data_IF_595425641161
#
_entry.id   IF_595425641161
#
_cell.length_a   1.000
_cell.length_b   1.000
_cell.length_c   1.000
_cell.angle_alpha   90.00
_cell.angle_beta   90.00
_cell.angle_gamma   90.00
#
_symmetry.space_group_name_H-M   'P 1'
#
loop_
_entity.id
_entity.type
_entity.pdbx_description
1 polymer ?
#
# COMPACT_ATOMS: atom_id res chain seq x y z
N UNK A 1 -15.04 -26.14 52.31
CA UNK A 1 -15.46 -27.29 51.46
C UNK A 1 -16.57 -26.76 50.41
N UNK A 2 -16.32 -26.11 49.55
CA UNK A 2 -16.93 -24.93 48.67
C UNK A 2 -16.87 -26.20 47.37
N UNK A 3 -18.33 -26.76 47.44
CA UNK A 3 -18.82 -27.60 46.48
C UNK A 3 -19.00 -26.68 44.70
N UNK A 4 -17.97 -26.65 43.76
CA UNK A 4 -18.07 -25.93 42.30
C UNK A 4 -19.47 -27.03 41.47
N UNK A 5 -20.41 -26.73 41.33
CA UNK A 5 -21.10 -27.32 40.34
C UNK A 5 -20.94 -26.42 38.99
N UNK A 6 -20.74 -27.80 38.23
CA UNK A 6 -20.36 -27.79 36.81
C UNK A 6 -21.78 -28.10 36.25
N UNK A 7 -22.13 -27.35 35.74
CA UNK A 7 -23.01 -26.99 34.68
C UNK A 7 -22.92 -27.65 33.35
N UNK A 8 -23.43 -28.58 32.63
CA UNK A 8 -23.56 -28.96 31.33
C UNK A 8 -23.42 -28.26 30.41
N UNK A 9 -23.06 -27.81 29.72
CA UNK A 9 -23.26 -26.64 28.00
C UNK A 9 -23.69 -27.82 27.38
N UNK A 10 -25.13 -28.06 27.57
CA UNK A 10 -25.91 -29.16 26.28
C UNK A 10 -25.68 -27.94 25.24
N UNK A 11 -24.58 -29.03 24.48
CA UNK A 11 -24.88 -28.40 22.81
C UNK A 11 -26.06 -28.67 22.34
N UNK A 12 -26.90 -27.65 22.34
CA UNK A 12 -28.11 -27.56 21.81
C UNK A 12 -27.81 -27.56 19.91
N UNK A 13 -27.74 -28.74 19.13
CA UNK A 13 -27.73 -29.19 18.29
C UNK A 13 -28.67 -28.44 17.51
N UNK A 14 -29.34 -27.25 17.18
CA UNK A 14 -30.97 -27.01 16.85
C UNK A 14 -30.48 -27.56 15.41
N UNK A 15 -31.22 -28.53 15.16
CA UNK A 15 -31.48 -29.11 13.98
C UNK A 15 -32.57 -28.47 13.05
N UNK A 16 -32.12 -26.93 12.54
CA UNK A 16 -33.82 -26.20 12.17
C UNK A 16 -33.64 -26.88 11.02
N UNK A 17 -34.92 -27.60 11.56
CA UNK A 17 -35.79 -28.34 10.25
C UNK A 17 -36.96 -26.94 9.63
N UNK A 18 -36.75 -26.76 8.33
CA UNK A 18 -37.21 -25.46 7.44
C UNK A 18 -38.66 -26.44 7.54
N UNK A 19 -39.34 -25.84 8.66
CA UNK A 19 -41.17 -25.98 8.62
C UNK A 19 -41.04 -24.83 7.80
N UNK A 20 -42.45 -25.35 7.01
CA UNK A 20 -43.04 -24.70 5.87
C UNK A 20 -44.18 -23.69 6.28
N UNK A 21 -44.44 -22.21 6.43
CA UNK A 21 -45.49 -21.88 6.76
C UNK A 21 -46.44 -22.17 5.48
N UNK A 22 -47.27 -22.60 4.95
CA UNK A 22 -48.00 -22.93 4.21
C UNK A 22 -48.78 -21.72 3.60
N UNK A 23 -48.65 -20.75 3.02
CA UNK A 23 -49.61 -19.73 2.26
C UNK A 23 -50.29 -20.45 1.26
N UNK A 24 -51.75 -21.29 1.29
CA UNK A 24 -52.58 -22.14 0.34
C UNK A 24 -52.83 -21.05 -0.77
N UNK A 25 -52.63 -20.79 -2.14
CA UNK A 25 -52.81 -20.40 -3.38
C UNK A 25 -53.49 -21.55 -4.66
N UNK A 26 -54.43 -22.17 -4.29
CA UNK A 26 -55.54 -22.79 -4.87
C UNK A 26 -55.16 -21.82 -6.59
N UNK A 27 -54.50 -22.38 -7.57
CA UNK A 27 -54.43 -22.16 -8.63
C UNK A 27 -54.18 -23.65 -9.67
N UNK A 28 -55.28 -23.95 -10.88
CA UNK A 28 -55.57 -24.95 -11.60
C UNK A 28 -54.24 -25.49 -12.07
N UNK A 29 -53.65 -26.77 -12.41
CA UNK A 29 -53.56 -27.50 -13.31
C UNK A 29 -51.98 -27.56 -14.38
N UNK A 30 -50.92 -26.93 -13.51
CA UNK A 30 -49.85 -27.72 -13.76
C UNK A 30 -49.64 -28.00 -12.98
N UNK A 31 -48.71 -29.17 -11.88
CA UNK A 31 -47.98 -29.42 -10.75
C UNK A 31 -46.38 -28.75 -11.03
N UNK A 32 -45.90 -27.37 -10.82
CA UNK A 32 -44.73 -27.37 -10.54
C UNK A 32 -43.92 -28.03 -10.04
N UNK A 33 -43.01 -28.54 -10.11
CA UNK A 33 -42.00 -29.44 -9.56
C UNK A 33 -41.41 -28.56 -8.14
N UNK A 34 -41.18 -27.29 -7.94
CA UNK A 34 -40.76 -26.24 -7.16
C UNK A 34 -42.21 -25.84 -6.66
N UNK A 35 -42.43 -25.93 -5.09
CA UNK A 35 -43.66 -25.34 -5.09
C UNK A 35 -43.35 -23.55 -4.05
N UNK A 36 -42.15 -23.26 -3.39
CA UNK A 36 -41.95 -21.87 -2.98
C UNK A 36 -40.28 -22.14 -2.58
N UNK A 37 -39.98 -20.79 -2.67
CA UNK A 37 -38.46 -20.38 -2.28
C UNK A 37 -38.73 -19.77 -1.19
N UNK A 38 -38.05 -19.83 -0.02
CA UNK A 38 -38.18 -19.65 0.94
C UNK A 38 -36.86 -18.76 1.62
N UNK A 39 -36.46 -17.83 1.72
CA UNK A 39 -35.52 -17.26 2.47
C UNK A 39 -35.52 -17.15 4.18
N UNK A 40 -34.49 -18.01 4.68
CA UNK A 40 -33.95 -18.15 6.08
C UNK A 40 -33.07 -17.12 5.93
N UNK A 41 -33.75 -16.28 6.68
CA UNK A 41 -31.85 -14.96 7.24
C UNK A 41 -31.46 -15.37 8.88
N UNK A 42 -30.14 -16.10 8.70
CA UNK A 42 -29.74 -16.48 9.84
C UNK A 42 -28.80 -15.41 10.42
N UNK A 43 -29.49 -14.58 11.15
CA UNK A 43 -29.03 -13.93 11.87
C UNK A 43 -28.10 -14.54 13.09
N UNK A 44 -27.32 -14.41 13.22
CA UNK A 44 -26.61 -15.06 14.60
C UNK A 44 -25.61 -15.66 15.01
N UNK A 45 -25.28 -17.22 13.95
CA UNK A 45 -24.43 -18.30 14.27
C UNK A 45 -23.23 -17.49 14.65
N UNK A 46 -22.78 -16.30 14.24
CA UNK A 46 -21.74 -15.57 14.41
C UNK A 46 -21.85 -14.27 14.44
N UNK A 47 -21.78 -13.45 15.41
CA UNK A 47 -21.67 -11.88 15.54
C UNK A 47 -21.17 -11.11 14.11
N UNK A 48 -20.50 -11.74 13.31
CA UNK A 48 -19.09 -11.28 12.18
C UNK A 48 -19.32 -11.98 10.97
N UNK A 49 -20.43 -12.68 10.64
CA UNK A 49 -20.76 -13.33 9.08
C UNK A 49 -22.33 -12.83 9.37
N UNK A 50 -22.98 -12.28 7.98
CA UNK A 50 -24.21 -12.27 7.37
C UNK A 50 -24.16 -13.45 6.39
N UNK A 51 -25.18 -14.23 6.68
CA UNK A 51 -25.50 -15.56 5.84
C UNK A 51 -27.09 -15.36 6.08
N UNK A 52 -27.33 -15.55 4.73
CA UNK A 52 -28.84 -15.82 4.30
C UNK A 52 -28.65 -17.37 3.84
N UNK A 53 -29.70 -18.14 4.82
CA UNK A 53 -30.12 -19.45 3.81
C UNK A 53 -31.37 -19.55 2.72
N UNK A 54 -30.97 -20.18 2.00
CA UNK A 54 -32.09 -20.16 0.90
C UNK A 54 -32.38 -21.85 0.92
N UNK A 55 -33.84 -21.85 1.43
CA UNK A 55 -34.38 -23.36 1.02
C UNK A 55 -35.73 -23.43 0.15
N UNK A 56 -36.14 -24.42 -0.57
CA UNK A 56 -37.14 -25.08 -0.83
C UNK A 56 -37.45 -26.47 -1.04
N UNK A 57 -38.51 -26.24 -1.49
CA UNK A 57 -39.14 -28.06 -1.26
C UNK A 57 -39.55 -28.12 -2.96
N UNK A 58 -40.04 -29.27 -2.90
CA UNK A 58 -40.49 -29.64 -4.10
C UNK A 58 -41.68 -30.86 -3.87
N UNK A 59 -42.56 -30.60 -5.10
CA UNK A 59 -44.26 -31.75 -5.13
C UNK A 59 -43.61 -33.17 -5.50
N UNK A 60 -42.67 -33.49 -5.41
CA UNK A 60 -42.40 -34.77 -5.91
C UNK A 60 -43.18 -35.92 -5.17
N UNK A 61 -43.60 -36.89 -5.76
CA UNK A 61 -44.08 -38.29 -4.88
C UNK A 61 -43.04 -39.10 -4.44
N UNK A 62 -43.50 -39.50 -3.58
CA UNK A 62 -42.13 -40.85 -3.01
C UNK A 62 -41.78 -41.64 -4.16
N UNK A 63 -42.58 -41.91 -5.21
CA UNK A 63 -42.52 -42.53 -6.28
C UNK A 63 -41.58 -41.94 -7.21
N UNK A 64 -41.81 -40.93 -7.87
CA UNK A 64 -40.83 -40.24 -8.20
C UNK A 64 -39.43 -39.91 -7.45
N UNK A 65 -39.47 -39.54 -6.61
CA UNK A 65 -38.30 -39.68 -5.64
C UNK A 65 -37.00 -40.82 -5.38
N UNK A 66 -37.88 -41.81 -5.80
CA UNK A 66 -37.07 -43.32 -5.68
C UNK A 66 -36.53 -43.97 -7.53
N UNK A 67 -37.60 -43.35 -8.00
CA UNK A 67 -37.41 -43.51 -9.56
C UNK A 67 -36.21 -42.51 -10.41
N UNK A 68 -36.05 -41.54 -9.90
CA UNK A 68 -35.48 -40.44 -10.93
C UNK A 68 -34.40 -40.20 -9.64
N UNK A 69 -33.30 -39.71 -10.27
CA UNK A 69 -32.28 -38.79 -9.42
C UNK A 69 -32.70 -37.29 -9.39
N UNK A 70 -32.92 -36.60 -8.07
CA UNK A 70 -32.92 -35.44 -8.34
C UNK A 70 -32.26 -34.29 -8.20
N UNK A 71 -31.79 -33.03 -9.22
CA UNK A 71 -30.62 -32.19 -8.89
C UNK A 71 -31.80 -30.48 -8.76
N UNK A 72 -30.93 -29.79 -8.03
CA UNK A 72 -31.77 -28.53 -8.41
C UNK A 72 -31.01 -27.35 -8.75
N UNK A 73 -30.97 -26.42 -9.81
CA UNK A 73 -30.11 -25.44 -10.43
C UNK A 73 -30.82 -24.19 -9.72
N UNK A 74 -29.33 -24.01 -9.52
CA UNK A 74 -29.63 -22.49 -8.09
C UNK A 74 -28.75 -21.41 -9.41
N UNK A 75 -29.66 -20.65 -9.39
CA UNK A 75 -28.71 -19.32 -10.07
C UNK A 75 -29.22 -18.14 -9.40
N UNK A 76 -28.36 -17.26 -9.41
CA UNK A 76 -27.96 -16.12 -8.47
C UNK A 76 -26.86 -14.95 -8.80
N UNK A 77 -27.52 -13.70 -8.11
CA UNK A 77 -26.91 -12.67 -8.84
C UNK A 77 -26.70 -11.67 -7.88
N UNK A 78 -26.01 -11.02 -6.97
CA UNK A 78 -26.12 -9.69 -6.47
C UNK A 78 -25.97 -8.36 -7.13
N UNK A 79 -26.92 -7.54 -6.31
CA UNK A 79 -27.45 -5.99 -7.17
C UNK A 79 -25.65 -5.26 -7.27
N UNK A 80 -24.70 -5.71 -7.11
CA UNK A 80 -23.46 -4.92 -6.99
C UNK A 80 -22.73 -5.68 -7.84
N UNK A 81 -23.21 -6.72 -8.25
CA UNK A 81 -22.08 -7.43 -9.25
C UNK A 81 -22.69 -7.56 -11.32
N UNK A 82 -21.81 -7.64 -11.88
CA UNK A 82 -22.54 -8.47 -13.41
C UNK A 82 -22.47 -9.75 -13.39
N UNK A 83 -21.83 -10.66 -12.87
CA UNK A 83 -21.81 -11.87 -12.91
C UNK A 83 -23.12 -12.67 -12.10
N UNK A 84 -23.45 -13.15 -12.99
CA UNK A 84 -24.94 -14.58 -12.27
C UNK A 84 -23.76 -15.69 -11.89
N UNK A 85 -24.15 -16.24 -10.90
CA UNK A 85 -23.89 -17.54 -10.50
C UNK A 85 -24.57 -18.44 -10.91
N UNK A 86 -24.02 -20.11 -11.14
CA UNK A 86 -24.77 -20.55 -11.39
C UNK A 86 -24.42 -22.00 -10.46
N UNK A 87 -25.40 -22.85 -10.20
CA UNK A 87 -24.92 -23.78 -9.26
C UNK A 87 -25.81 -25.16 -9.50
N UNK A 88 -25.42 -26.33 -9.53
CA UNK A 88 -26.28 -27.75 -9.56
C UNK A 88 -26.13 -28.16 -8.21
N UNK A 89 -27.28 -28.83 -7.67
CA UNK A 89 -27.35 -28.67 -6.13
C UNK A 89 -27.93 -29.93 -5.93
N UNK A 90 -27.89 -30.82 -5.06
CA UNK A 90 -28.97 -32.36 -4.51
C UNK A 90 -29.65 -31.97 -3.31
N UNK A 91 -29.10 -30.96 -2.30
CA UNK A 91 -29.56 -30.55 -1.28
C UNK A 91 -30.63 -29.51 -1.55
N UNK A 92 -31.92 -29.41 -1.04
CA UNK A 92 -32.87 -28.19 -0.84
C UNK A 92 -32.60 -26.83 -0.36
N UNK A 93 -31.46 -26.81 -0.08
CA UNK A 93 -30.66 -25.70 0.70
C UNK A 93 -29.50 -24.92 0.64
N UNK A 94 -28.97 -23.52 0.21
CA UNK A 94 -27.80 -22.84 -0.36
C UNK A 94 -27.92 -21.77 0.80
N UNK A 95 -26.81 -22.23 1.82
CA UNK A 95 -25.86 -20.81 2.25
C UNK A 95 -25.36 -20.00 1.60
N UNK A 96 -25.53 -18.76 1.49
CA UNK A 96 -25.44 -17.63 0.73
C UNK A 96 -24.84 -16.75 1.60
N UNK A 97 -23.82 -16.43 1.44
CA UNK A 97 -22.57 -14.90 1.86
C UNK A 97 -22.95 -14.12 1.55
N UNK A 98 -23.55 -12.87 2.58
CA UNK A 98 -23.63 -11.39 2.32
C UNK A 98 -22.47 -10.28 2.43
N UNK A 99 -22.26 -9.97 1.60
CA UNK A 99 -20.75 -9.18 1.94
C UNK A 99 -21.32 -7.63 1.83
N UNK A 100 -21.30 -6.75 2.69
CA UNK A 100 -22.06 -5.52 3.00
C UNK A 100 -23.33 -5.21 2.45
N UNK A 101 -23.95 -6.17 3.02
CA UNK A 101 -25.69 -6.45 2.85
C UNK A 101 -25.78 -6.58 1.72
N UNK A 102 -25.37 -6.90 0.68
CA UNK A 102 -25.94 -6.33 -0.47
C UNK A 102 -27.29 -7.49 -1.12
N UNK A 103 -27.94 -6.49 -1.48
CA UNK A 103 -29.22 -7.83 -1.74
C UNK A 103 -29.19 -9.14 -2.89
N UNK A 104 -30.24 -9.15 -3.45
CA UNK A 104 -29.37 -10.59 -4.30
C UNK A 104 -31.04 -10.94 -4.57
N UNK A 105 -30.91 -11.12 -6.52
CA UNK A 105 -31.98 -12.28 -7.13
C UNK A 105 -31.45 -13.44 -7.14
N UNK A 106 -32.33 -14.55 -6.70
CA UNK A 106 -32.34 -15.65 -7.09
C UNK A 106 -33.10 -16.71 -7.79
N UNK A 107 -33.31 -17.60 -8.37
CA UNK A 107 -33.93 -18.44 -9.11
C UNK A 107 -33.78 -19.69 -9.03
N UNK A 108 -34.56 -20.62 -8.53
CA UNK A 108 -34.15 -22.21 -8.50
C UNK A 108 -34.91 -23.21 -9.77
N UNK A 109 -34.83 -24.05 -10.08
CA UNK A 109 -35.43 -25.27 -10.67
C UNK A 109 -35.17 -26.85 -10.65
N UNK A 110 -35.96 -27.17 -10.86
CA UNK A 110 -35.72 -28.87 -10.40
C UNK A 110 -35.51 -29.31 -11.60
N UNK A 111 -34.36 -30.57 -11.70
CA UNK A 111 -34.34 -31.79 -13.28
C UNK A 111 -34.27 -32.41 -12.54
N UNK A 112 -35.07 -33.55 -12.96
CA UNK A 112 -35.16 -35.31 -12.77
C UNK A 112 -34.28 -35.62 -13.88
N UNK A 113 -33.23 -36.77 -13.25
CA UNK A 113 -32.69 -37.63 -13.97
C UNK A 113 -32.64 -38.67 -14.30
N UNK A 114 -33.08 -39.87 -15.31
CA UNK A 114 -32.89 -41.10 -15.27
C UNK A 114 -32.16 -41.70 -14.31
N UNK A 115 -31.92 -42.74 -13.27
CA UNK A 115 -30.93 -43.27 -12.44
C UNK A 115 -29.75 -44.10 -13.51
N UNK A 116 -29.85 -44.69 -14.72
CA UNK A 116 -29.17 -45.53 -15.22
C UNK A 116 -28.13 -44.18 -16.25
N UNK A 117 -29.00 -43.15 -17.01
CA UNK A 117 -28.16 -42.28 -17.65
C UNK A 117 -27.78 -40.78 -17.02
N UNK A 118 -27.39 -39.89 -17.39
CA UNK A 118 -27.32 -38.72 -17.50
C UNK A 118 -28.11 -37.60 -17.87
N UNK A 119 -29.65 -38.96 -18.50
CA UNK A 119 -30.53 -37.75 -19.33
C UNK A 119 -31.49 -36.69 -18.28
N UNK A 120 -32.08 -35.89 -18.79
CA UNK A 120 -32.80 -34.88 -18.57
C UNK A 120 -34.36 -35.46 -18.63
N UNK A 121 -34.99 -36.02 -17.78
CA UNK A 121 -36.81 -36.56 -18.28
C UNK A 121 -37.76 -35.71 -17.90
N UNK A 122 -37.07 -35.17 -17.02
CA UNK A 122 -38.56 -33.54 -16.61
C UNK A 122 -37.68 -32.76 -15.98
N UNK A 123 -38.26 -30.98 -15.93
CA UNK A 123 -37.56 -30.25 -15.40
C UNK A 123 -38.62 -29.41 -15.37
N UNK A 124 -38.54 -28.56 -14.01
CA UNK A 124 -39.90 -27.34 -13.73
C UNK A 124 -39.28 -26.22 -14.24
N UNK A 125 -40.00 -25.10 -14.11
CA UNK A 125 -40.08 -24.01 -14.40
C UNK A 125 -39.10 -23.31 -13.54
N UNK A 126 -38.64 -22.02 -13.43
CA UNK A 126 -37.83 -21.36 -12.20
C UNK A 126 -39.17 -20.79 -11.31
N UNK A 127 -38.40 -21.04 -10.10
CA UNK A 127 -39.14 -20.46 -9.20
C UNK A 127 -38.18 -18.84 -8.26
N UNK A 128 -38.77 -18.24 -8.82
CA UNK A 128 -37.54 -16.63 -8.24
C UNK A 128 -37.87 -16.13 -7.14
N UNK A 129 -36.59 -15.99 -6.65
CA UNK A 129 -36.84 -14.63 -5.17
C UNK A 129 -36.16 -13.59 -5.33
N UNK A 130 -36.22 -12.50 -4.57
CA UNK A 130 -35.75 -10.95 -4.89
C UNK A 130 -35.08 -10.87 -2.71
N UNK A 131 -33.82 -10.53 -2.62
CA UNK A 131 -33.56 -10.30 -1.33
C UNK A 131 -33.26 -9.02 -1.42
N UNK A 132 -34.15 -7.87 -0.81
CA UNK A 132 -34.00 -6.44 -0.39
C UNK A 132 -33.14 -6.15 0.44
N UNK A 133 -31.54 -5.83 0.41
CA UNK A 133 -31.10 -5.48 2.08
C UNK A 133 -31.71 -4.41 2.64
N UNK A 134 -31.03 -4.02 3.42
CA UNK A 134 -31.17 -2.67 4.43
C UNK A 134 -30.09 -1.52 3.75
N UNK A 135 -30.89 -0.51 3.56
CA UNK A 135 -29.83 0.67 3.03
C UNK A 135 -28.64 0.27 3.39
N UNK A 136 -27.63 0.91 2.32
CA UNK A 136 -26.66 0.69 2.46
C UNK A 136 -25.62 2.22 3.03
N UNK A 137 -25.57 2.78 4.54
CA UNK A 137 -25.04 4.10 4.41
C UNK A 137 -23.19 4.47 4.58
N UNK A 138 -22.52 3.17 3.56
CA UNK A 138 -21.31 3.57 3.39
C UNK A 138 -20.58 3.10 1.83
N UNK A 139 -19.81 3.88 1.43
CA UNK A 139 -19.28 3.76 0.60
C UNK A 139 -17.50 3.79 0.38
N UNK A 140 -17.05 3.58 -0.86
CA UNK A 140 -15.67 3.72 -0.82
C UNK A 140 -14.98 2.75 0.55
N UNK A 141 -15.32 1.66 1.22
CA UNK A 141 -14.75 0.85 2.18
C UNK A 141 -13.35 0.26 1.46
N UNK A 142 -12.07 0.56 2.47
CA UNK A 142 -11.10 0.54 2.35
C UNK A 142 -9.89 0.16 3.58
N UNK A 143 -9.32 -1.08 3.42
CA UNK A 143 -8.76 -1.57 4.81
C UNK A 143 -7.70 -2.25 4.33
N UNK A 144 -6.71 -1.52 4.81
CA UNK A 144 -5.12 -2.31 4.52
C UNK A 144 -4.55 -2.91 6.13
N UNK A 145 -3.84 -3.44 6.01
CA UNK A 145 -2.68 -4.10 6.99
C UNK A 145 -1.23 -3.40 6.44
N UNK A 146 -0.58 -2.73 7.64
CA UNK A 146 0.99 -2.18 7.22
C UNK A 146 1.43 -3.02 9.07
N UNK A 147 2.61 -2.46 8.39
CA UNK A 147 3.40 -3.04 9.70
C UNK A 147 3.29 -4.46 10.36
N UNK A 148 2.90 -5.38 9.60
CA UNK A 148 3.07 -6.70 10.10
C UNK A 148 1.38 -7.02 11.07
N UNK A 149 1.25 -5.95 11.60
CA UNK A 149 0.23 -6.39 12.69
C UNK A 149 -0.88 -4.86 13.02
N UNK A 150 -0.61 -3.78 12.05
CA UNK A 150 -2.07 -2.75 12.33
C UNK A 150 -2.71 -2.91 11.04
N UNK A 151 -3.73 -2.71 11.75
CA UNK A 151 -4.90 -2.78 10.83
C UNK A 151 -5.80 -1.04 10.66
N UNK A 152 -6.07 -0.87 9.64
CA UNK A 152 -6.51 0.38 9.11
C UNK A 152 -7.69 0.29 8.20
N UNK A 153 -8.93 0.91 8.35
CA UNK A 153 -9.76 0.79 7.34
C UNK A 153 -10.73 2.33 7.61
N UNK A 154 -10.41 2.50 6.34
CA UNK A 154 -11.55 3.94 5.88
C UNK A 154 -12.69 3.68 5.40
N UNK A 155 -13.93 4.38 5.30
CA UNK A 155 -14.69 4.28 4.90
C UNK A 155 -15.47 5.89 4.79
N UNK A 156 -16.44 6.45 3.43
CA UNK A 156 -17.70 7.61 3.34
C UNK A 156 -18.74 7.11 3.63
N UNK A 157 -19.79 7.91 4.52
CA UNK A 157 -20.41 8.08 4.68
C UNK A 157 -21.29 8.70 3.90
N UNK A 158 -22.28 7.93 3.07
CA UNK A 158 -22.79 8.66 1.86
C UNK A 158 -23.96 9.79 2.27
N UNK A 159 -24.19 10.69 1.83
CA UNK A 159 -25.35 11.79 1.97
C UNK A 159 -26.39 11.53 2.62
N UNK A 160 -27.23 10.20 1.93
CA UNK A 160 -28.20 9.71 2.27
C UNK A 160 -28.87 9.34 3.42
N UNK A 161 -27.87 9.19 4.40
CA UNK A 161 -27.50 8.43 5.49
C UNK A 161 -27.82 9.88 6.89
N UNK A 162 -29.02 9.27 7.51
CA UNK A 162 -29.35 10.12 8.89
C UNK A 162 -28.23 10.89 9.29
N UNK A 163 -28.43 12.21 9.81
CA UNK A 163 -27.77 12.78 10.84
C UNK A 163 -27.13 12.22 12.18
N UNK A 164 -27.98 11.35 12.66
CA UNK A 164 -28.19 11.06 14.12
C UNK A 164 -27.45 9.62 14.05
N UNK A 165 -26.95 8.71 12.86
CA UNK A 165 -25.87 7.42 12.98
C UNK A 165 -24.30 7.92 13.17
N UNK A 166 -24.46 6.67 13.94
CA UNK A 166 -22.61 6.70 14.08
C UNK A 166 -22.34 5.02 14.07
N UNK A 167 -21.02 4.99 13.33
CA UNK A 167 -20.13 3.82 12.86
C UNK A 167 -19.52 3.30 13.61
N UNK A 168 -20.06 1.83 14.03
CA UNK A 168 -18.89 1.22 14.81
C UNK A 168 -17.81 -0.23 14.52
N UNK A 169 -16.84 -0.06 14.07
CA UNK A 169 -15.81 -0.97 13.30
C UNK A 169 -15.50 -2.51 14.69
N UNK A 170 -15.51 -3.69 14.42
CA UNK A 170 -14.87 -4.75 14.95
C UNK A 170 -14.51 -5.55 14.01
N UNK A 171 -13.33 -6.68 14.38
CA UNK A 171 -12.80 -7.44 13.41
C UNK A 171 -12.57 -8.68 14.16
N UNK A 172 -13.23 -10.05 13.73
CA UNK A 172 -13.01 -10.79 13.96
C UNK A 172 -11.90 -11.93 12.97
N UNK A 173 -10.92 -12.57 13.80
CA UNK A 173 -9.72 -12.80 12.93
C UNK A 173 -8.78 -14.42 13.87
N UNK A 174 -9.04 -15.57 13.37
CA UNK A 174 -8.72 -16.63 14.07
C UNK A 174 -9.55 -16.93 15.97
N UNK A 175 -10.81 -16.68 15.57
CA UNK A 175 -11.82 -17.13 16.95
C UNK A 175 -11.47 -15.83 17.73
N UNK A 176 -10.64 -14.88 17.56
CA UNK A 176 -10.46 -13.40 18.75
C UNK A 176 -11.07 -11.90 18.05
N UNK A 177 -12.04 -11.68 18.64
CA UNK A 177 -12.80 -10.42 18.50
C UNK A 177 -11.77 -8.93 18.95
N UNK A 178 -11.93 -8.39 17.82
CA UNK A 178 -10.65 -6.98 17.88
C UNK A 178 -12.18 -5.90 17.83
N UNK A 179 -12.02 -4.86 18.89
CA UNK A 179 -13.08 -3.74 18.86
C UNK A 179 -11.91 -2.59 18.65
N UNK A 180 -12.26 -1.39 17.65
CA UNK A 180 -11.29 -0.52 17.54
C UNK A 180 -11.40 0.40 18.46
N UNK A 181 -9.51 0.92 18.43
CA UNK A 181 -8.94 0.91 19.35
C UNK A 181 -8.86 2.53 19.23
N UNK A 182 -9.22 3.16 17.93
CA UNK A 182 -8.87 4.63 17.45
C UNK A 182 -9.92 4.50 16.84
N UNK A 183 -10.47 5.44 16.96
CA UNK A 183 -11.48 6.18 15.21
C UNK A 183 -11.32 7.37 14.99
N UNK A 184 -10.95 7.24 13.79
CA UNK A 184 -10.41 8.14 13.00
C UNK A 184 -12.20 9.37 12.80
N UNK A 185 -12.06 10.47 12.65
CA UNK A 185 -13.26 11.40 12.85
C UNK A 185 -13.24 12.04 11.64
N UNK A 186 -14.41 12.81 10.97
CA UNK A 186 -15.14 13.88 10.43
C UNK A 186 -15.30 15.17 10.89
N UNK A 187 -15.37 16.35 10.85
CA UNK A 187 -15.41 17.17 10.90
C UNK A 187 -17.03 17.76 12.01
N UNK A 188 -17.92 16.51 11.63
CA UNK A 188 -18.92 16.26 11.80
C UNK A 188 -18.76 15.42 13.24
N UNK A 189 -18.10 14.64 13.71
CA UNK A 189 -17.35 13.92 14.81
C UNK A 189 -18.39 12.60 14.25
N UNK A 190 -18.47 12.27 13.30
CA UNK A 190 -18.79 10.78 12.81
C UNK A 190 -17.66 9.66 12.55
N UNK A 191 -17.47 8.63 13.03
CA UNK A 191 -16.75 7.73 12.31
C UNK A 191 -16.47 7.34 11.31
N UNK A 192 -15.20 7.70 10.64
CA UNK A 192 -15.03 7.31 9.11
C UNK A 192 -13.99 6.79 8.85
N UNK A 193 -13.45 6.06 9.93
CA UNK A 193 -12.10 5.31 9.93
C UNK A 193 -11.57 4.54 11.17
N UNK A 194 -11.03 3.44 11.42
CA UNK A 194 -11.09 2.42 12.48
C UNK A 194 -9.22 2.35 12.07
N UNK A 195 -8.30 2.17 13.37
CA UNK A 195 -7.39 1.89 13.66
C UNK A 195 -7.04 0.87 14.60
N UNK A 196 -6.44 -0.56 15.00
CA UNK A 196 -6.23 -1.41 15.75
C UNK A 196 -5.01 -2.02 15.28
N UNK A 197 -4.36 -2.29 16.16
CA UNK A 197 -2.65 -2.14 16.70
C UNK A 197 -2.44 -3.44 17.45
N UNK A 198 -1.26 -4.47 16.80
CA UNK A 198 -0.64 -5.68 17.63
C UNK A 198 -1.75 -6.84 17.71
N UNK A 199 -2.31 -6.84 16.01
CA UNK A 199 -2.99 -7.81 15.50
C UNK A 199 -1.97 -9.13 15.11
N UNK A 200 -2.11 -10.13 15.50
CA UNK A 200 -1.44 -11.28 14.94
C UNK A 200 -2.36 -11.68 13.73
N UNK A 201 -1.70 -11.65 12.60
CA UNK A 201 -2.69 -11.80 11.43
C UNK A 201 -2.07 -13.58 10.83
N UNK A 202 -3.32 -14.43 10.93
CA UNK A 202 -2.26 -15.37 10.04
C UNK A 202 -2.67 -15.51 8.66
N UNK A 203 -1.95 -15.74 7.63
CA UNK A 203 -1.99 -15.68 6.53
C UNK A 203 -2.92 -16.33 5.78
N UNK A 204 -3.58 -17.21 6.29
CA UNK A 204 -4.55 -18.62 5.51
C UNK A 204 -5.94 -18.48 5.91
N UNK A 205 -5.87 -17.40 6.90
CA UNK A 205 -7.27 -17.06 7.76
C UNK A 205 -7.91 -16.16 7.54
N UNK A 206 -9.09 -15.82 6.54
CA UNK A 206 -9.98 -15.00 6.92
C UNK A 206 -10.25 -14.04 8.23
N UNK A 207 -10.03 -12.37 7.39
CA UNK A 207 -10.34 -11.29 8.29
C UNK A 207 -11.84 -11.08 8.32
N UNK A 208 -13.10 -11.20 9.52
CA UNK A 208 -13.67 -10.57 9.30
C UNK A 208 -14.75 -9.73 9.97
N UNK A 209 -14.64 -8.35 9.10
CA UNK A 209 -14.74 -7.15 9.53
C UNK A 209 -16.44 -6.62 9.67
N UNK A 210 -16.99 -6.06 10.42
CA UNK A 210 -18.10 -6.27 11.39
C UNK A 210 -18.13 -4.37 11.25
N UNK A 211 -18.52 -3.59 10.58
CA UNK A 211 -19.44 -2.25 10.63
C UNK A 211 -20.53 -1.98 10.79
N UNK A 212 -20.90 -1.61 12.20
CA UNK A 212 -22.39 -1.15 13.34
C UNK A 212 -22.79 -0.08 12.99
N UNK A 213 -23.71 0.09 12.12
CA UNK A 213 -24.76 1.31 12.53
C UNK A 213 -25.68 1.65 13.29
N UNK A 214 -25.49 2.66 14.35
CA UNK A 214 -26.08 2.54 15.51
C UNK A 214 -27.18 3.83 15.29
N UNK A 215 -29.00 3.95 15.17
CA UNK A 215 -28.84 5.19 15.32
C UNK A 215 -28.87 5.82 16.87
N UNK A 216 -28.48 7.01 17.09
CA UNK A 216 -27.86 7.90 18.90
C UNK A 216 -28.99 7.95 19.43
N UNK A 217 -30.24 8.04 18.75
CA UNK A 217 -31.81 8.59 19.48
C UNK A 217 -32.35 6.94 19.65
N UNK A 218 -32.32 6.52 18.85
CA UNK A 218 -33.02 4.84 19.43
C UNK A 218 -32.07 3.70 19.08
N UNK A 219 -32.06 3.49 20.53
CA UNK A 219 -31.21 1.98 21.16
C UNK A 219 -31.66 0.92 20.23
N UNK A 220 -32.79 0.30 19.64
CA UNK A 220 -32.78 -0.64 18.83
C UNK A 220 -32.17 -0.85 18.15
N UNK A 221 -31.41 -1.54 18.21
CA UNK A 221 -30.80 -2.74 16.86
C UNK A 221 -30.04 -1.50 15.85
N UNK A 222 -28.61 -2.15 15.59
CA UNK A 222 -27.98 -1.53 14.36
C UNK A 222 -27.77 -2.51 13.36
N UNK A 223 -27.62 -1.77 12.14
CA UNK A 223 -27.94 -2.76 10.70
C UNK A 223 -26.20 -2.84 11.02
N UNK A 224 -25.29 -3.97 10.63
CA UNK A 224 -24.03 -4.72 10.65
C UNK A 224 -24.07 -4.70 9.43
N UNK A 225 -22.91 -4.37 8.87
CA UNK A 225 -22.35 -4.38 7.56
C UNK A 225 -20.85 -5.40 7.51
N UNK A 226 -21.30 -6.58 6.86
CA UNK A 226 -19.53 -7.55 6.88
C UNK A 226 -19.16 -7.49 5.75
N UNK A 227 -17.88 -7.64 5.97
CA UNK A 227 -17.17 -7.43 4.53
C UNK A 227 -15.62 -9.05 5.64
N UNK A 228 -15.69 -10.21 4.79
CA UNK A 228 -14.34 -10.56 4.55
C UNK A 228 -12.57 -10.34 3.79
N UNK A 229 -11.75 -10.56 4.32
CA UNK A 229 -10.87 -10.32 3.46
C UNK A 229 -9.44 -11.18 3.94
N UNK A 230 -8.53 -11.59 2.80
CA UNK A 230 -7.71 -12.47 3.12
C UNK A 230 -6.17 -11.51 3.55
N UNK A 231 -5.76 -11.26 4.35
CA UNK A 231 -4.57 -10.40 5.25
C UNK A 231 -3.60 -10.00 4.16
N UNK A 232 -3.37 -11.26 3.26
CA UNK A 232 -2.15 -10.73 2.23
C UNK A 232 -2.81 -10.25 1.15
N UNK A 233 -3.96 -10.03 0.61
CA UNK A 233 -4.50 -9.49 -0.53
C UNK A 233 -4.55 -7.74 0.20
N UNK A 234 -4.73 -7.37 1.34
CA UNK A 234 -4.67 -5.99 1.95
C UNK A 234 -3.41 -5.78 2.54
N UNK A 235 -2.40 -6.55 2.40
CA UNK A 235 -1.00 -6.29 3.12
C UNK A 235 -0.30 -4.75 2.24
N UNK A 236 -0.13 -3.71 3.00
CA UNK A 236 0.82 -2.93 2.84
C UNK A 236 2.56 -3.06 3.20
N UNK A 237 2.88 -3.56 2.29
CA UNK A 237 4.38 -3.74 2.40
C UNK A 237 5.46 -2.81 3.17
N UNK A 238 5.91 -2.97 4.03
CA UNK A 238 7.21 -1.78 3.91
C UNK A 238 8.10 -1.58 2.97
N UNK A 239 8.67 -0.89 2.67
CA UNK A 239 10.08 -0.61 1.51
C UNK A 239 10.83 -1.76 1.79
N UNK A 240 11.32 -2.04 0.51
CA UNK A 240 12.22 -2.74 0.36
C UNK A 240 13.71 -2.27 1.56
N UNK A 241 14.52 -3.64 2.43
CA UNK A 241 15.58 -3.44 3.27
C UNK A 241 16.91 -3.36 2.57
N UNK A 242 17.60 -3.08 3.01
CA UNK A 242 19.02 -3.11 2.80
C UNK A 242 19.50 -2.54 1.20
N UNK A 243 18.39 -1.22 0.99
CA UNK A 243 18.86 -1.03 -0.86
C UNK A 243 20.36 -0.64 -0.59
N UNK A 244 20.83 -1.37 -1.61
CA UNK A 244 22.40 -0.67 -1.71
C UNK A 244 22.84 -0.68 -3.23
N UNK A 245 23.79 0.45 -3.13
CA UNK A 245 23.81 1.18 -5.37
C UNK A 245 25.98 0.53 -4.96
N UNK A 246 26.17 -0.28 -5.99
CA UNK A 246 27.59 -0.31 -6.28
C UNK A 246 27.85 -0.09 -7.69
N UNK A 247 28.76 0.44 -7.77
CA UNK A 247 29.39 0.56 -9.41
C UNK A 247 30.27 -0.67 -9.83
N UNK A 248 29.96 -1.50 -11.26
CA UNK A 248 30.81 -2.62 -11.17
C UNK A 248 30.49 -2.35 -12.95
N UNK A 249 32.03 -2.44 -13.14
CA UNK A 249 32.42 -2.48 -15.05
C UNK A 249 31.28 -1.69 -15.56
N UNK A 250 31.52 0.28 -15.03
CA UNK A 250 30.42 0.81 -15.65
C UNK A 250 28.92 0.44 -16.07
N UNK A 251 28.95 -0.09 -14.81
CA UNK A 251 26.80 -0.26 -14.87
C UNK A 251 26.65 0.13 -13.18
N UNK A 252 25.65 0.37 -12.89
CA UNK A 252 25.08 0.45 -11.66
C UNK A 252 24.73 -0.73 -10.86
N UNK A 253 24.87 -1.38 -10.11
CA UNK A 253 24.25 -2.49 -9.61
C UNK A 253 23.01 -2.13 -8.18
N UNK A 254 22.46 -2.40 -8.06
CA UNK A 254 21.24 -1.93 -7.09
C UNK A 254 20.77 -3.18 -6.69
N UNK A 255 21.07 -3.66 -5.31
CA UNK A 255 20.87 -4.56 -4.96
C UNK A 255 19.86 -4.42 -3.38
N UNK A 256 18.69 -5.31 -3.06
CA UNK A 256 17.78 -5.06 -2.01
C UNK A 256 17.25 -6.41 -1.29
N UNK A 257 16.93 -6.06 -0.15
CA UNK A 257 16.14 -7.74 0.78
C UNK A 257 14.42 -7.42 0.49
N UNK A 258 13.52 -7.91 0.27
CA UNK A 258 12.10 -8.27 0.61
C UNK A 258 12.01 -7.95 1.93
N UNK A 259 10.87 -6.64 2.44
CA UNK A 259 10.63 -6.52 4.09
C UNK A 259 9.73 -7.98 4.45
N UNK A 260 9.64 -7.85 5.74
CA UNK A 260 9.02 -8.95 6.23
C UNK A 260 7.44 -8.51 5.67
N UNK A 261 7.02 -9.78 5.90
CA UNK A 261 5.29 -9.81 5.27
C UNK A 261 4.43 -10.69 5.98
N UNK A 262 3.27 -10.65 6.27
CA UNK A 262 2.28 -11.80 6.84
C UNK A 262 2.74 -13.00 6.02
N UNK A 263 3.05 -14.09 6.72
CA UNK A 263 3.42 -15.43 6.60
C UNK A 263 4.68 -15.28 5.96
N UNK A 264 5.27 -16.66 5.44
CA UNK A 264 5.84 -16.82 4.60
C UNK A 264 5.72 -16.49 3.15
N UNK A 265 6.54 -16.12 2.22
CA UNK A 265 6.67 -15.77 0.62
C UNK A 265 8.30 -16.33 0.00
N UNK A 266 8.01 -16.79 -1.16
CA UNK A 266 9.13 -17.18 -1.83
C UNK A 266 9.90 -15.35 -2.06
N UNK A 267 10.72 -14.81 -2.80
CA UNK A 267 11.18 -14.29 -3.69
C UNK A 267 10.45 -13.92 -4.68
N UNK A 268 9.91 -14.56 -5.86
CA UNK A 268 9.07 -15.21 -6.43
C UNK A 268 7.71 -14.40 -6.78
N UNK A 269 7.32 -13.57 -5.30
CA UNK A 269 5.99 -13.72 -5.06
C UNK A 269 5.61 -12.30 -5.28
N UNK A 270 7.20 -11.23 -5.20
CA UNK A 270 7.38 -10.06 -5.13
C UNK A 270 7.63 -9.26 -6.20
N UNK A 271 6.61 -8.40 -6.70
CA UNK A 271 7.06 -7.26 -7.85
C UNK A 271 7.57 -6.18 -6.81
N UNK A 272 9.34 -5.85 -8.23
CA UNK A 272 9.41 -4.91 -7.56
C UNK A 272 9.63 -3.68 -8.73
N UNK A 273 9.69 -2.35 -7.90
CA UNK A 273 9.71 -0.99 -9.02
C UNK A 273 11.11 -0.26 -8.34
N UNK A 274 12.11 0.06 -9.55
CA UNK A 274 13.49 0.67 -9.44
C UNK A 274 13.19 2.35 -10.30
N UNK A 275 13.33 3.32 -9.21
CA UNK A 275 13.58 4.27 -10.03
C UNK A 275 14.81 5.28 -9.46
N UNK A 276 15.20 5.31 -10.47
CA UNK A 276 16.57 6.20 -10.73
C UNK A 276 16.50 7.49 -11.12
N UNK A 277 16.91 8.61 -10.44
CA UNK A 277 16.89 9.80 -10.91
C UNK A 277 17.02 10.25 -11.90
N UNK A 278 15.80 11.16 -12.69
CA UNK A 278 15.59 11.50 -14.14
C UNK A 278 15.91 9.77 -15.25
N UNK A 279 15.11 9.12 -14.58
CA UNK A 279 14.71 7.72 -15.17
C UNK A 279 13.13 7.29 -15.43
N UNK A 280 12.90 6.31 -16.25
CA UNK A 280 12.23 5.85 -16.12
C UNK A 280 11.72 4.78 -15.04
N UNK A 281 10.42 4.88 -14.09
CA UNK A 281 10.13 3.76 -13.34
C UNK A 281 10.57 2.33 -14.40
N UNK A 282 11.32 0.97 -13.77
CA UNK A 282 11.49 -0.01 -14.23
C UNK A 282 10.94 -1.15 -13.01
N UNK A 283 10.12 -2.06 -13.27
CA UNK A 283 9.26 -3.42 -13.25
C UNK A 283 10.27 -4.24 -13.06
N UNK A 284 10.79 -4.90 -12.02
CA UNK A 284 11.72 -6.40 -11.46
C UNK A 284 11.36 -7.02 -10.60
N UNK A 285 11.08 -8.53 -10.87
CA UNK A 285 10.97 -9.49 -10.34
C UNK A 285 11.94 -10.35 -9.37
N UNK A 286 13.07 -9.60 -9.71
CA UNK A 286 14.46 -10.34 -8.98
C UNK A 286 14.90 -9.05 -7.71
N UNK A 287 15.60 -9.64 -6.68
CA UNK A 287 15.89 -8.85 -5.80
C UNK A 287 17.80 -7.75 -6.01
N UNK A 288 17.61 -7.48 -7.64
CA UNK A 288 18.69 -6.54 -7.72
C UNK A 288 18.85 -6.16 -9.65
N UNK A 289 19.12 -5.45 -9.49
CA UNK A 289 18.76 -4.26 -10.99
C UNK A 289 20.17 -4.17 -11.34
N UNK A 290 20.24 -4.25 -12.81
CA UNK A 290 21.52 -3.69 -13.16
C UNK A 290 21.18 -2.52 -14.24
N UNK A 291 22.10 -1.40 -14.44
CA UNK A 291 21.59 -0.81 -15.34
C UNK A 291 22.83 0.01 -15.94
N UNK A 292 23.24 -0.24 -16.99
CA UNK A 292 24.24 0.47 -17.69
C UNK A 292 24.91 2.19 -17.43
N UNK A 293 25.79 2.29 -16.82
CA UNK A 293 26.10 3.80 -16.25
C UNK A 293 26.76 4.52 -17.52
N UNK A 294 26.30 5.64 -17.19
CA UNK A 294 26.95 7.04 -18.14
C UNK A 294 27.46 7.92 -17.43
N UNK A 295 28.73 8.98 -17.61
CA UNK A 295 29.36 9.49 -16.57
C UNK A 295 28.68 10.67 -16.71
N UNK A 296 27.85 11.10 -17.01
CA UNK A 296 26.87 12.57 -17.10
C UNK A 296 26.00 12.83 -16.11
N UNK A 297 26.17 11.71 -14.93
CA UNK A 297 24.92 11.81 -14.28
C UNK A 297 25.85 11.94 -12.35
N UNK A 298 26.10 13.42 -12.30
CA UNK A 298 27.04 13.68 -11.17
C UNK A 298 26.69 13.19 -10.16
N UNK A 299 24.55 13.02 -9.54
CA UNK A 299 23.96 12.44 -8.43
C UNK A 299 22.86 11.95 -9.29
N UNK A 300 23.15 10.64 -9.04
CA UNK A 300 22.02 9.85 -9.18
C UNK A 300 21.80 9.39 -7.70
N UNK A 301 20.56 9.31 -7.50
CA UNK A 301 19.33 8.79 -6.37
C UNK A 301 18.84 7.22 -6.79
N UNK A 302 19.24 5.92 -5.83
CA UNK A 302 18.52 5.05 -6.34
C UNK A 302 17.15 4.96 -5.29
N UNK A 303 16.03 4.12 -5.89
CA UNK A 303 14.74 4.23 -4.78
C UNK A 303 14.17 3.00 -5.03
N UNK A 304 13.93 2.36 -4.20
CA UNK A 304 13.09 1.33 -5.01
C UNK A 304 11.47 0.54 -4.24
N UNK A 305 10.29 0.61 -4.39
CA UNK A 305 9.48 -0.45 -3.74
C UNK A 305 8.93 -1.77 -4.46
N UNK A 306 7.83 -2.12 -3.55
CA UNK A 306 7.53 -3.36 -3.50
C UNK A 306 6.03 -3.43 -3.55
N UNK A 307 5.23 -4.62 -4.62
CA UNK A 307 3.65 -5.23 -3.87
C UNK A 307 4.35 -6.90 -4.10
N UNK A 308 3.14 -7.56 -3.36
CA UNK A 308 3.05 -8.68 -3.47
C UNK A 308 1.72 -9.38 -4.44
N UNK A 309 2.31 -8.83 -5.40
CA UNK A 309 1.29 -9.30 -6.37
C UNK A 309 1.37 -10.70 -7.10
N UNK A 310 2.25 -11.33 -7.45
CA UNK A 310 2.17 -12.32 -8.28
C UNK A 310 1.61 -13.61 -7.73
N UNK A 311 1.77 -13.76 -5.87
CA UNK A 311 0.98 -14.82 -5.71
C UNK A 311 -0.16 -14.94 -5.09
N UNK A 312 -0.41 -13.28 -4.47
CA UNK A 312 -1.47 -13.04 -3.80
C UNK A 312 -2.58 -12.10 -4.41
N UNK A 313 -2.29 -11.24 -5.45
CA UNK A 313 -2.67 -10.32 -6.83
C UNK A 313 -3.17 -9.47 -5.77
N UNK A 314 -2.31 -8.95 -4.61
CA UNK A 314 -2.32 -7.84 -3.89
C UNK A 314 -1.30 -6.39 -4.89
N UNK A 315 -2.45 -6.07 -5.41
CA UNK A 315 -1.99 -4.35 -5.88
C UNK A 315 -1.28 -3.01 -5.23
N UNK A 316 -1.57 -3.68 -3.94
CA UNK A 316 -0.50 -2.15 -3.15
C UNK A 316 0.79 -2.31 -2.97
N UNK A 317 0.95 -1.23 -3.17
CA UNK A 317 2.73 -0.73 -3.37
C UNK A 317 2.84 -0.31 -1.90
N UNK A 318 3.93 -1.08 -1.49
CA UNK A 318 4.83 0.27 -0.58
C UNK A 318 5.30 1.75 -0.81
N UNK A 319 5.84 2.41 0.22
CA UNK A 319 6.64 3.34 0.41
C UNK A 319 7.52 3.40 -0.64
N UNK A 320 8.31 4.21 -0.86
CA UNK A 320 9.53 4.37 -1.88
C UNK A 320 10.69 3.96 -0.54
N UNK A 321 11.94 2.84 -1.05
CA UNK A 321 13.03 3.37 0.13
C UNK A 321 13.43 4.51 0.00
N UNK A 322 14.05 4.76 1.34
CA UNK A 322 15.17 5.82 1.32
C UNK A 322 15.86 5.88 0.15
N UNK A 323 15.96 7.00 -0.10
CA UNK A 323 16.85 7.35 -1.76
C UNK A 323 18.52 7.21 -0.90
N UNK A 324 19.17 5.90 -1.75
CA UNK A 324 20.66 6.07 -1.65
C UNK A 324 21.35 6.19 -3.34
N UNK A 325 22.02 7.35 -2.65
CA UNK A 325 22.58 8.00 -3.57
C UNK A 325 24.19 7.30 -4.56
N UNK A 326 24.62 7.16 -5.47
CA UNK A 326 25.67 6.55 -6.21
C UNK A 326 27.15 7.35 -5.83
N UNK A 327 27.70 6.79 -5.11
CA UNK A 327 28.93 7.57 -4.82
C UNK A 327 29.87 6.97 -5.72
N UNK A 328 30.65 8.03 -6.27
CA UNK A 328 32.02 7.47 -7.40
C UNK A 328 32.91 7.41 -6.60
N UNK A 329 33.48 6.60 -5.85
CA UNK A 329 34.53 5.91 -4.75
C UNK A 329 35.73 6.79 -5.52
N UNK A 330 35.97 7.06 -6.79
CA UNK A 330 37.11 7.68 -7.09
C UNK A 330 37.37 9.45 -6.81
N UNK A 331 36.21 9.84 -5.90
CA UNK A 331 36.52 11.15 -5.37
C UNK A 331 36.93 11.18 -3.96
N UNK A 332 37.10 9.68 -3.73
CA UNK A 332 37.84 9.95 -2.10
C UNK A 332 39.03 9.56 -2.56
N UNK A 333 39.48 9.17 -2.99
CA UNK A 333 40.85 8.61 -3.97
C UNK A 333 41.95 10.25 -4.33
N UNK A 334 41.28 10.76 -4.84
CA UNK A 334 41.72 11.96 -5.27
C UNK A 334 41.92 12.95 -4.10
N UNK A 335 41.02 13.18 -3.13
CA UNK A 335 41.00 13.79 -1.93
C UNK A 335 42.50 13.35 -0.96
N UNK A 336 42.10 11.72 -0.97
CA UNK A 336 43.44 11.46 -0.19
C UNK A 336 44.28 11.34 -0.78
N UNK A 337 44.46 11.18 -2.24
CA UNK A 337 46.14 11.64 -3.13
C UNK A 337 46.63 12.76 -2.97
N UNK A 338 45.22 13.99 -3.02
CA UNK A 338 45.54 15.64 -2.75
C UNK A 338 46.16 15.96 -2.03
N UNK A 339 45.86 15.72 -0.41
CA UNK A 339 46.14 15.69 0.60
C UNK A 339 47.42 15.18 0.99
N UNK A 340 48.09 13.96 0.27
CA UNK A 340 48.92 12.92 0.60
C UNK A 340 50.13 13.97 0.34
N UNK A 341 50.26 14.45 -1.14
CA UNK A 341 50.91 15.19 -2.03
C UNK A 341 51.54 16.96 -1.58
N UNK A 342 50.15 17.35 -0.64
CA UNK A 342 50.12 18.26 -0.06
C UNK A 342 51.56 18.24 1.43
N UNK A 343 51.03 17.10 2.04
CA UNK A 343 52.01 17.40 3.05
C UNK A 343 53.42 16.44 2.26
N UNK A 344 53.47 15.44 1.81
CA UNK A 344 54.79 15.73 1.05
C UNK A 344 55.45 17.04 0.65
N UNK A 345 54.84 17.62 -0.23
CA UNK A 345 55.30 18.84 -0.47
C UNK A 345 55.68 19.77 0.82
N UNK A 346 55.26 19.68 1.97
CA UNK A 346 55.22 20.50 3.07
C UNK A 346 56.34 20.57 3.64
N UNK A 347 56.41 18.43 3.98
CA UNK A 347 58.07 18.30 4.35
C UNK A 347 59.01 18.50 4.07
N UNK A 348 59.08 18.27 2.24
CA UNK A 348 60.15 18.23 1.50
C UNK A 348 60.67 19.98 1.59
N UNK A 349 59.96 21.09 1.38
CA UNK A 349 59.86 22.49 1.57
C UNK A 349 60.65 22.65 3.28
N UNK A 350 60.42 22.24 4.52
CA UNK A 350 60.92 22.25 5.74
C UNK A 350 61.96 21.65 5.60
N UNK A 351 62.34 20.02 4.95
CA UNK A 351 63.76 20.14 4.59
C UNK A 351 64.86 21.16 4.06
N UNK A 352 64.14 21.29 2.97
CA UNK A 352 64.93 22.58 1.72
C UNK A 352 65.22 23.63 3.22
N UNK A 353 64.08 23.97 3.86
CA UNK A 353 64.60 25.33 4.87
C UNK A 353 65.55 25.33 5.53
N UNK A 354 65.37 24.04 6.50
CA UNK A 354 66.29 23.02 7.24
C UNK A 354 67.82 23.00 6.48
N UNK A 355 68.10 22.82 5.40
CA UNK A 355 69.20 22.40 4.41
C UNK A 355 69.50 23.61 4.29
N UNK A 356 68.87 24.92 3.86
CA UNK A 356 69.83 26.23 3.65
C UNK A 356 69.63 26.94 4.96
N UNK A 357 69.49 26.71 6.34
CA UNK A 357 69.84 27.04 7.70
C UNK A 357 70.83 26.33 7.86
N UNK A 358 70.95 25.50 7.53
CA UNK A 358 72.66 24.80 8.08
C UNK A 358 73.41 24.82 7.19
N UNK A 359 73.46 24.92 5.80
CA UNK A 359 74.36 25.62 4.81
C UNK A 359 74.34 27.00 4.93
N UNK A 360 73.65 27.83 5.54
CA UNK A 360 73.85 29.44 5.52
C UNK A 360 73.18 29.46 3.76
N UNK A 361 72.58 29.06 2.85
CA UNK A 361 71.97 29.42 1.79
C UNK A 361 71.09 30.91 2.04
N UNK A 362 70.48 30.89 3.00
CA UNK A 362 69.87 32.26 3.14
C UNK A 362 70.58 33.50 3.60
N UNK A 363 72.06 33.39 4.05
CA UNK A 363 72.83 34.47 3.72
C UNK A 363 72.83 34.67 2.48
N UNK A 364 73.20 34.05 1.63
CA UNK A 364 73.31 34.70 -0.08
C UNK A 364 72.01 34.90 -0.85
N UNK A 365 71.33 34.48 -0.05
CA UNK A 365 69.93 35.53 -0.83
C UNK A 365 69.90 36.82 -0.36
N UNK A 366 69.61 36.84 1.49
CA UNK A 366 69.42 37.84 1.81
C UNK A 366 70.73 39.20 1.96
N UNK A 367 72.16 39.13 1.13
CA UNK A 367 72.67 39.80 0.69
C UNK A 367 71.99 41.23 0.34
N UNK A 368 72.19 42.45 1.77
CA UNK A 368 71.65 43.40 1.56
C UNK A 368 71.72 44.25 0.33
N UNK A 369 70.88 44.87 -0.73
CA UNK A 369 71.20 45.08 -1.88
C UNK A 369 71.83 46.68 -1.28
N UNK A 370 72.72 47.09 -2.52
CA UNK A 370 74.04 48.16 -1.87
C UNK A 370 72.85 49.19 -2.14
N UNK A 371 72.87 49.91 -1.01
CA UNK A 371 71.79 51.57 -1.35
C UNK A 371 72.69 52.46 -2.14
N UNK A 372 71.77 52.91 -3.06
CA UNK A 372 71.83 53.48 -4.35
C UNK A 372 72.58 54.73 -3.96
N UNK A 373 73.36 55.24 -4.60
CA UNK A 373 74.11 56.77 -3.93
C UNK A 373 72.76 58.03 -4.07
N UNK A 374 72.91 59.08 -3.70
CA UNK A 374 72.41 59.66 -3.32
C UNK A 374 71.88 60.62 -4.74
N UNK A 375 72.71 60.22 -5.66
CA UNK A 375 72.34 60.94 -7.17
C UNK A 375 70.88 59.87 -7.80
N UNK A 376 71.39 58.98 -7.31
CA UNK A 376 70.30 57.88 -7.94
C UNK A 376 68.51 58.03 -7.10
N UNK A 377 69.18 58.54 -5.98
CA UNK A 377 67.88 58.80 -5.17
C UNK A 377 66.80 59.74 -5.48
N UNK A 378 67.92 60.91 -5.54
CA UNK A 378 66.75 62.14 -6.23
C UNK A 378 66.39 62.01 -7.56
N UNK A 379 66.63 61.18 -8.31
CA UNK A 379 66.35 60.64 -9.74
C UNK A 379 64.73 59.87 -9.64
N UNK A 380 65.02 58.95 -8.72
CA UNK A 380 64.01 58.05 -8.33
C UNK A 380 62.76 58.68 -7.40
N UNK A 381 62.90 60.09 -6.68
CA UNK A 381 61.86 60.51 -6.46
C UNK A 381 61.53 61.81 -7.17
N UNK A 382 62.25 61.79 -8.82
CA UNK A 382 61.25 62.49 -9.53
C UNK A 382 60.84 62.00 -10.17
N UNK A 383 60.81 60.58 -10.64
CA UNK A 383 60.00 59.51 -10.85
C UNK A 383 58.62 59.47 -10.43
N UNK A 384 59.01 59.18 -9.14
CA UNK A 384 57.76 58.73 -8.20
C UNK A 384 57.00 60.03 -8.66
N UNK A 385 57.01 61.49 -8.49
CA UNK A 385 56.39 62.67 -8.92
C UNK A 385 55.83 62.78 -10.18
N UNK A 386 56.13 62.07 -11.01
CA UNK A 386 55.46 61.84 -12.34
C UNK A 386 54.65 60.70 -12.49
N UNK A 387 54.77 59.86 -11.82
CA UNK A 387 53.76 58.33 -11.77
C UNK A 387 52.34 58.38 -10.67
N UNK A 388 52.45 59.40 -10.15
CA UNK A 388 52.10 59.64 -8.68
C UNK A 388 50.22 60.77 -9.53
N UNK A 389 51.65 61.20 -10.48
CA UNK A 389 50.22 62.13 -11.42
C UNK A 389 49.61 61.23 -12.89
N UNK A 390 50.14 60.30 -12.76
CA UNK A 390 49.40 59.47 -14.32
C UNK A 390 48.73 58.51 -13.51
N UNK A 391 48.77 58.33 -12.54
CA UNK A 391 48.11 57.29 -11.21
C UNK A 391 46.97 58.29 -10.81
N UNK A 392 46.85 59.09 -10.78
CA UNK A 392 45.52 60.22 -10.11
C UNK A 392 44.69 60.28 -11.73
N UNK A 393 45.30 60.95 -12.99
CA UNK A 393 44.40 60.71 -14.15
C UNK A 393 44.20 59.11 -14.65
N UNK A 394 44.07 57.84 -13.60
CA UNK A 394 43.42 56.86 -14.32
C UNK A 394 42.62 56.38 -13.06
N UNK A 395 42.56 56.87 -11.89
CA UNK A 395 41.49 56.62 -10.86
C UNK A 395 40.27 57.66 -11.31
N UNK A 396 40.14 58.86 -12.21
CA UNK A 396 39.09 59.39 -12.92
C UNK A 396 38.48 58.49 -13.71
N UNK A 397 39.28 57.94 -14.88
CA UNK A 397 38.65 57.12 -15.92
C UNK A 397 37.80 55.60 -15.55
N UNK A 398 38.69 55.65 -13.96
CA UNK A 398 37.99 53.81 -13.92
C UNK A 398 36.56 53.71 -13.23
N UNK A 399 35.90 54.55 -12.63
CA UNK A 399 34.70 55.52 -12.04
C UNK A 399 33.38 54.85 -12.90
N UNK A 400 33.73 54.49 -14.16
CA UNK A 400 31.83 54.09 -15.11
C UNK A 400 32.13 53.28 -15.20
N UNK A 401 32.85 51.94 -14.55
CA UNK A 401 32.57 50.83 -15.55
C UNK A 401 32.34 49.37 -13.62
N UNK A 402 31.23 49.99 -13.44
CA UNK A 402 30.58 48.62 -12.59
C UNK A 402 29.21 48.46 -13.11
N UNK A 403 29.04 47.44 -13.50
CA UNK A 403 28.18 46.74 -13.90
C UNK A 403 27.92 45.43 -14.56
N UNK A 404 27.66 44.66 -13.72
CA UNK A 404 27.42 42.85 -14.02
C UNK A 404 27.99 41.69 -13.72
N UNK A 405 28.40 41.41 -12.12
CA UNK A 405 28.46 40.05 -11.77
C UNK A 405 26.90 38.82 -11.16
N UNK A 406 26.91 38.13 -12.16
CA UNK A 406 25.82 37.69 -12.02
C UNK A 406 26.03 36.44 -11.03
N UNK A 407 24.75 36.84 -9.77
CA UNK A 407 24.93 35.81 -8.68
C UNK A 407 24.54 34.67 -8.57
N UNK A 408 25.29 33.37 -8.73
CA UNK A 408 25.46 32.12 -8.66
C UNK A 408 24.10 31.34 -7.87
N UNK A 409 23.57 32.04 -6.79
CA UNK A 409 22.20 31.53 -6.25
C UNK A 409 20.75 31.57 -7.39
N UNK A 410 20.90 31.46 -8.45
CA UNK A 410 19.21 31.67 -9.31
C UNK A 410 19.26 30.36 -9.89
N UNK A 411 20.09 29.53 -9.75
CA UNK A 411 19.97 28.18 -10.45
C UNK A 411 19.58 27.03 -9.59
N UNK A 412 19.62 26.86 -8.16
CA UNK A 412 18.65 26.21 -7.25
C UNK A 412 17.40 26.53 -7.57
N UNK A 413 16.35 27.43 -7.54
CA UNK A 413 15.50 27.85 -7.39
C UNK A 413 14.88 27.24 -8.77
N UNK A 414 15.51 27.26 -9.43
CA UNK A 414 14.37 26.97 -11.13
C UNK A 414 14.36 24.65 -11.01
N UNK A 415 15.03 24.50 -10.37
CA UNK A 415 14.66 22.49 -10.07
C UNK A 415 13.27 22.44 -9.79
N UNK A 416 13.29 23.53 -8.48
CA UNK A 416 11.64 23.41 -7.54
C UNK A 416 10.87 23.76 -8.33
N UNK A 417 10.33 24.36 -9.61
CA UNK A 417 9.35 25.44 -9.98
C UNK A 417 8.94 23.99 -10.83
N UNK A 418 9.61 23.14 -12.14
CA UNK A 418 9.04 22.58 -12.93
C UNK A 418 8.21 21.19 -12.38
N UNK A 419 8.61 20.93 -11.06
CA UNK A 419 7.70 19.57 -10.42
C UNK A 419 6.28 20.08 -9.61
N UNK A 420 5.60 20.62 -10.63
CA UNK A 420 4.06 21.22 -10.09
C UNK A 420 3.42 19.93 -8.75
N UNK A 421 3.54 20.16 -8.11
CA UNK A 421 3.17 20.02 -6.51
C UNK A 421 2.87 21.35 -6.05
N UNK A 422 2.10 22.14 -6.06
CA UNK A 422 0.83 22.78 -5.24
C UNK A 422 -0.41 22.84 -6.20
N UNK A 423 -1.02 22.14 -5.11
CA UNK A 423 -2.44 21.63 -5.32
C UNK A 423 -2.86 20.64 -5.35
N UNK A 424 -3.35 19.74 -4.24
CA UNK A 424 -4.52 18.93 -3.66
C UNK A 424 -4.50 18.15 -2.39
#
# INVERSE_FOLDING_TARGET
MARVRVIPVMLILSFFQCKTLFSTSLASGQRDVVDALVLHNILGITKHESRVILCWNNNLTKEETEKYTVKYILSYKFFNTTHERKERLQEKKKIIRLELHSGFHAKVKTQLFAKDTEDIIKESGWTEFTYKAPPVYIQNLSCIIYNISFFNCTWHIKTEAPEDIQMFCSLRHVGKDFECQQYIQNARKKNIGCLMKEISFQPSRKINLNLTVRDLRNSSGGVSYYKAFTPQTIEKLNPPINVSVSLENRSIKIHWKPPPTIGSASSKCFLYQVKITDRKIVDVTSEKYKYPFHKSANKCAAQVRVKKEICMRNKIWSEWSEPVFIHDENTVDVMVLSLTLFCVLIFLGGLLICACRRYRCLEVITMPVPHPSDNTKTWLAADETHHQKQMSMQMEMNSEVTMGIPDENVQQQKCLKESGLEDL
#
